data_IF_021254320209
#
_entry.id   IF_021254320209
#
_cell.length_a   1.000
_cell.length_b   1.000
_cell.length_c   1.000
_cell.angle_alpha   90.00
_cell.angle_beta   90.00
_cell.angle_gamma   90.00
#
_symmetry.space_group_name_H-M   'P 1'
#
loop_
_entity.id
_entity.type
_entity.pdbx_description
1 polymer ?
#
# COMPACT_ATOMS: atom_id res chain seq x y z
N UNK A 1 -25.08 18.89 2.25
CA UNK A 1 -25.23 18.74 0.67
C UNK A 1 -26.25 19.17 0.32
N UNK A 2 -26.80 20.21 -0.72
CA UNK A 2 -27.90 20.96 -1.54
C UNK A 2 -28.42 19.73 -2.32
N UNK A 3 -29.27 18.91 -1.63
CA UNK A 3 -29.67 17.87 -2.95
C UNK A 3 -30.53 18.31 -4.15
N UNK A 4 -30.24 17.33 -5.13
CA UNK A 4 -30.74 18.04 -6.31
C UNK A 4 -31.16 16.84 -6.92
N UNK A 5 -32.44 16.97 -8.00
CA UNK A 5 -33.41 15.94 -8.38
C UNK A 5 -32.17 14.99 -8.96
N UNK A 6 -31.85 14.00 -8.33
CA UNK A 6 -30.89 13.13 -9.50
C UNK A 6 -31.87 11.91 -10.01
N UNK A 7 -32.15 11.83 -11.53
CA UNK A 7 -32.54 11.07 -12.26
C UNK A 7 -31.78 9.37 -12.33
N UNK A 8 -32.94 8.53 -11.72
CA UNK A 8 -31.80 7.16 -11.68
C UNK A 8 -33.12 5.99 -12.15
N UNK A 9 -32.68 5.13 -12.79
CA UNK A 9 -33.56 3.81 -13.34
C UNK A 9 -34.03 3.40 -12.69
N UNK A 10 -35.70 3.29 -12.25
CA UNK A 10 -36.43 2.49 -11.79
C UNK A 10 -36.14 1.69 -11.05
N UNK A 11 -35.31 0.70 -11.55
CA UNK A 11 -35.04 -1.25 -10.85
C UNK A 11 -34.04 -0.26 -9.61
N UNK A 12 -33.16 0.71 -9.51
CA UNK A 12 -32.24 1.14 -9.01
C UNK A 12 -33.15 1.67 -7.60
N UNK A 13 -34.41 2.69 -8.44
CA UNK A 13 -35.04 3.24 -7.10
C UNK A 13 -35.81 2.04 -6.35
N UNK A 14 -36.08 1.47 -6.81
CA UNK A 14 -37.04 -0.05 -6.20
C UNK A 14 -35.59 -0.63 -4.91
N UNK A 15 -34.61 -0.99 -5.39
CA UNK A 15 -33.96 -1.17 -4.46
C UNK A 15 -33.17 -0.43 -3.40
N UNK A 16 -33.05 0.63 -3.77
CA UNK A 16 -32.81 1.72 -2.68
C UNK A 16 -33.94 2.28 -1.56
N UNK A 17 -35.25 2.16 -2.34
CA UNK A 17 -36.14 2.02 -1.52
C UNK A 17 -36.72 1.13 -0.37
N UNK A 18 -36.32 -0.27 -0.78
CA UNK A 18 -36.32 -1.61 -0.18
C UNK A 18 -35.10 -1.60 0.59
N UNK A 19 -34.28 -1.67 0.91
CA UNK A 19 -33.42 -1.24 1.42
C UNK A 19 -33.30 0.06 2.84
N UNK A 20 -33.76 1.29 2.12
CA UNK A 20 -34.06 2.23 3.12
C UNK A 20 -35.20 1.52 4.12
N UNK A 21 -35.84 1.00 3.65
CA UNK A 21 -37.24 0.27 4.57
C UNK A 21 -36.70 -0.82 5.55
N UNK A 22 -35.94 -1.52 5.38
CA UNK A 22 -34.92 -2.14 5.79
C UNK A 22 -34.36 -1.41 6.91
N UNK A 23 -33.33 -0.79 6.78
CA UNK A 23 -32.99 -0.21 7.28
C UNK A 23 -33.34 1.41 8.26
N UNK A 24 -34.33 1.25 8.13
CA UNK A 24 -35.72 2.27 8.85
C UNK A 24 -34.72 3.38 8.41
N UNK A 25 -34.28 4.07 7.22
CA UNK A 25 -33.66 4.92 7.10
C UNK A 25 -34.54 6.16 5.89
N UNK A 26 -33.84 6.94 5.84
CA UNK A 26 -33.99 7.94 4.67
C UNK A 26 -33.45 7.66 3.54
N UNK A 27 -33.88 7.43 1.89
CA UNK A 27 -33.37 6.63 0.68
C UNK A 27 -32.17 7.63 0.36
N UNK A 28 -31.85 8.90 0.42
CA UNK A 28 -30.57 9.66 0.50
C UNK A 28 -29.71 9.27 1.40
N UNK A 29 -29.95 9.04 2.61
CA UNK A 29 -28.84 8.37 3.36
C UNK A 29 -28.47 7.18 2.94
N UNK A 30 -28.88 6.11 2.08
CA UNK A 30 -28.38 4.94 1.46
C UNK A 30 -27.62 5.11 0.26
N UNK A 31 -28.11 6.39 -0.37
CA UNK A 31 -27.66 6.81 -1.38
C UNK A 31 -26.04 7.23 -1.27
N UNK A 32 -25.82 8.41 -0.03
CA UNK A 32 -24.74 8.49 0.21
C UNK A 32 -23.78 7.60 0.84
N UNK A 33 -24.60 7.13 1.58
CA UNK A 33 -23.81 5.23 1.95
C UNK A 33 -23.04 4.68 0.85
N UNK A 34 -23.42 4.28 -0.51
CA UNK A 34 -23.37 3.85 -1.42
C UNK A 34 -22.29 4.48 -2.52
N UNK A 35 -22.57 6.19 -2.10
CA UNK A 35 -21.71 7.32 -2.86
C UNK A 35 -20.11 6.94 -1.66
N UNK A 36 -20.08 7.09 -0.49
CA UNK A 36 -18.88 7.40 0.06
C UNK A 36 -18.37 5.53 0.24
N UNK A 37 -18.99 4.45 -0.03
CA UNK A 37 -18.50 3.32 -0.51
C UNK A 37 -17.74 3.21 -1.76
N UNK A 38 -18.79 3.74 -2.80
CA UNK A 38 -17.60 3.77 -3.93
C UNK A 38 -16.84 4.68 -4.11
N UNK A 39 -16.78 6.03 -3.58
CA UNK A 39 -15.43 6.91 -3.23
C UNK A 39 -14.54 6.32 -2.97
N UNK A 40 -14.73 5.97 -1.68
CA UNK A 40 -13.57 4.67 -0.75
C UNK A 40 -12.57 3.76 -1.58
N UNK A 41 -13.65 2.82 -2.50
CA UNK A 41 -13.09 2.05 -3.53
C UNK A 41 -12.38 2.79 -4.84
N UNK A 42 -12.66 4.22 -4.81
CA UNK A 42 -12.49 4.83 -5.77
C UNK A 42 -10.81 5.31 -5.43
N UNK A 43 -11.11 5.62 -3.87
CA UNK A 43 -9.69 6.81 -3.25
C UNK A 43 -8.09 5.78 -2.98
N UNK A 44 -9.05 4.16 -3.13
CA UNK A 44 -7.81 3.15 -2.93
C UNK A 44 -6.96 2.84 -4.31
N UNK A 45 -7.66 3.09 -5.35
CA UNK A 45 -7.51 2.97 -6.72
C UNK A 45 -6.61 3.97 -7.42
N UNK A 46 -5.24 4.11 -7.31
CA UNK A 46 -4.95 5.41 -7.66
C UNK A 46 -5.16 5.52 -9.54
N UNK A 47 -5.70 6.75 -10.07
CA UNK A 47 -5.63 7.26 -11.67
C UNK A 47 -7.12 6.97 -12.47
N UNK A 48 -7.00 7.55 -13.42
CA UNK A 48 -8.06 7.81 -14.39
C UNK A 48 -8.95 6.64 -15.16
N UNK A 49 -10.42 6.77 -15.22
CA UNK A 49 -11.48 5.81 -15.59
C UNK A 49 -11.38 4.76 -16.81
N UNK A 50 -11.24 5.30 -17.38
CA UNK A 50 -10.23 4.51 -18.84
C UNK A 50 -9.65 3.71 -19.25
N UNK A 51 -8.47 3.08 -18.32
CA UNK A 51 -7.24 2.29 -18.58
C UNK A 51 -8.02 0.89 -18.06
N UNK A 52 -8.23 0.09 -18.87
CA UNK A 52 -9.05 -1.07 -18.63
C UNK A 52 -8.05 -2.39 -18.13
N UNK A 53 -8.03 -2.19 -16.66
CA UNK A 53 -6.44 -3.35 -16.56
C UNK A 53 -7.09 -2.95 -14.84
N UNK A 54 -7.31 -4.35 -14.29
CA UNK A 54 -7.23 -4.14 -12.36
C UNK A 54 -5.94 -3.67 -11.60
N UNK A 55 -6.07 -2.19 -11.41
CA UNK A 55 -5.00 -1.05 -11.19
C UNK A 55 -4.58 -1.90 -9.84
N UNK A 56 -3.36 -2.20 -9.95
CA UNK A 56 -2.97 -2.85 -8.37
C UNK A 56 -3.02 -1.69 -7.44
N UNK A 57 -3.61 -2.63 -6.05
CA UNK A 57 -4.01 -1.24 -4.70
C UNK A 57 -2.78 -0.75 -4.66
N UNK A 58 -2.65 0.73 -4.43
CA UNK A 58 -1.43 1.49 -3.51
C UNK A 58 -0.42 1.07 -2.47
N UNK A 59 -1.30 0.01 -1.99
CA UNK A 59 -0.43 -1.16 -1.27
C UNK A 59 0.41 -1.79 -1.86
N UNK A 60 -0.34 -2.39 -3.17
CA UNK A 60 0.61 -3.44 -3.92
C UNK A 60 1.79 -2.90 -4.73
N UNK A 61 1.35 -1.39 -5.44
CA UNK A 61 2.87 -0.25 -5.38
C UNK A 61 3.79 -0.44 -4.85
N UNK A 62 3.27 0.16 -3.25
CA UNK A 62 4.71 0.15 -2.43
C UNK A 62 4.97 -0.93 -2.02
N UNK A 63 4.34 -2.25 -2.15
CA UNK A 63 5.16 -3.92 -1.61
C UNK A 63 5.96 -4.26 -2.86
N UNK A 64 5.71 -4.04 -4.36
CA UNK A 64 6.69 -4.58 -5.14
C UNK A 64 7.75 -3.40 -4.99
N UNK A 65 8.01 -1.81 -5.14
CA UNK A 65 8.88 -1.47 -4.87
C UNK A 65 9.59 -1.63 -3.78
N UNK A 66 9.27 -1.90 -2.83
CA UNK A 66 10.02 -2.68 -1.71
C UNK A 66 11.18 -3.74 -1.74
N UNK A 67 10.20 -5.03 -2.29
CA UNK A 67 10.78 -6.20 -2.88
C UNK A 67 11.92 -5.48 -3.85
N UNK A 68 11.91 -5.48 -4.55
CA UNK A 68 12.49 -5.28 -5.52
C UNK A 68 13.60 -3.91 -5.45
N UNK A 69 13.74 -3.28 -4.72
CA UNK A 69 14.91 -2.56 -4.45
C UNK A 69 15.58 -3.36 -3.16
N UNK A 70 14.98 -4.74 -2.44
CA UNK A 70 15.82 -4.87 -1.31
C UNK A 70 16.13 -6.15 -2.24
N UNK A 71 16.42 -6.67 -3.34
CA UNK A 71 16.48 -7.96 -3.90
C UNK A 71 17.68 -6.98 -4.71
N UNK A 72 17.91 -6.03 -5.44
CA UNK A 72 19.10 -5.31 -6.11
C UNK A 72 19.74 -5.18 -4.75
N UNK A 73 19.65 -4.51 -3.72
CA UNK A 73 20.56 -4.57 -2.68
C UNK A 73 21.20 -5.67 -2.29
N UNK A 74 20.31 -6.84 -1.91
CA UNK A 74 20.51 -8.04 -1.39
C UNK A 74 21.79 -8.68 -2.64
N UNK A 75 21.71 -8.49 -4.17
CA UNK A 75 22.31 -8.59 -5.32
C UNK A 75 23.15 -7.97 -5.27
N UNK A 76 23.60 -6.39 -4.87
CA UNK A 76 24.74 -5.79 -5.02
C UNK A 76 25.66 -6.07 -3.72
N UNK A 77 25.32 -6.51 -2.61
CA UNK A 77 26.26 -7.33 -1.39
C UNK A 77 26.71 -8.83 -2.16
N UNK A 78 26.18 -9.60 -2.37
CA UNK A 78 26.50 -10.27 -2.79
C UNK A 78 27.29 -10.59 -3.74
N UNK A 79 27.42 -9.61 -4.86
CA UNK A 79 28.04 -9.86 -5.95
C UNK A 79 29.45 -8.72 -5.99
N UNK A 80 29.90 -8.11 -4.68
CA UNK A 80 30.59 -6.65 -4.55
C UNK A 80 30.61 -5.77 -5.54
N UNK A 81 29.25 -5.52 -6.22
CA UNK A 81 29.19 -4.32 -6.76
C UNK A 81 29.88 -3.12 -6.05
N UNK A 82 30.56 -2.45 -7.49
CA UNK A 82 30.71 -1.20 -7.34
C UNK A 82 29.99 0.29 -7.14
N UNK A 83 28.55 -0.28 -7.39
CA UNK A 83 27.54 0.77 -7.02
C UNK A 83 26.45 0.82 -5.74
N UNK A 84 27.22 0.06 -4.99
CA UNK A 84 26.44 -0.41 -3.41
C UNK A 84 25.67 0.47 -2.63
N UNK A 85 26.04 1.79 -3.29
CA UNK A 85 25.90 3.20 -2.21
C UNK A 85 24.55 3.27 -2.52
N UNK A 86 24.39 3.19 -4.23
CA UNK A 86 23.17 3.38 -4.69
C UNK A 86 21.95 2.37 -4.24
N UNK A 87 22.31 1.51 -4.48
CA UNK A 87 20.93 0.63 -4.39
C UNK A 87 20.67 0.22 -2.38
N UNK A 88 22.11 0.57 -2.07
CA UNK A 88 21.39 1.24 -0.61
C UNK A 88 20.77 2.51 -0.06
N UNK A 89 20.66 3.16 -0.68
CA UNK A 89 19.88 4.53 -0.82
C UNK A 89 18.59 4.23 -1.35
N UNK A 90 18.84 3.70 -2.95
CA UNK A 90 17.45 3.62 -3.30
C UNK A 90 16.33 2.50 -2.31
N UNK A 91 16.91 1.34 -1.40
CA UNK A 91 16.14 0.62 -0.84
C UNK A 91 15.54 1.73 0.73
N UNK A 92 16.83 2.16 0.98
CA UNK A 92 16.33 3.56 2.41
C UNK A 92 15.06 4.17 1.97
N UNK A 93 15.35 4.69 1.23
CA UNK A 93 14.28 5.84 0.52
C UNK A 93 12.91 5.29 0.03
N UNK A 94 12.97 4.03 0.03
CA UNK A 94 11.36 3.26 -0.27
C UNK A 94 11.33 2.81 1.32
N UNK A 95 12.21 2.35 2.45
CA UNK A 95 11.72 2.53 3.86
C UNK A 95 11.02 3.55 4.14
N UNK A 96 11.73 4.59 3.90
CA UNK A 96 11.45 6.36 4.30
C UNK A 96 10.00 6.46 3.89
N UNK A 97 9.58 5.87 2.78
CA UNK A 97 8.61 6.53 1.98
C UNK A 97 7.40 5.61 2.56
N UNK A 98 7.53 4.31 2.94
CA UNK A 98 6.56 3.55 3.17
C UNK A 98 6.16 4.18 5.06
N UNK A 99 7.62 4.39 5.86
CA UNK A 99 7.26 5.30 6.93
C UNK A 99 6.08 6.70 7.08
N UNK A 100 7.15 7.03 5.99
CA UNK A 100 5.88 8.81 5.60
C UNK A 100 4.55 9.05 5.37
N UNK A 101 4.80 7.92 3.83
CA UNK A 101 3.17 8.13 2.72
C UNK A 101 2.32 6.68 3.67
N UNK A 102 2.90 5.76 3.89
CA UNK A 102 1.93 4.59 4.31
C UNK A 102 1.67 4.51 5.66
N UNK A 103 2.55 5.39 6.62
CA UNK A 103 3.03 4.90 7.95
C UNK A 103 2.57 4.06 8.65
N UNK A 104 3.10 2.25 7.78
CA UNK A 104 3.51 1.21 8.10
C UNK A 104 4.34 0.90 8.57
N UNK A 105 5.92 1.91 8.42
CA UNK A 105 6.78 1.68 9.28
C UNK A 105 7.24 2.05 10.48
N UNK A 106 7.34 2.02 11.48
CA UNK A 106 7.88 2.61 12.63
C UNK A 106 9.41 3.35 12.64
N UNK A 107 9.67 4.15 13.49
CA UNK A 107 11.41 4.78 13.48
C UNK A 107 11.85 3.45 14.22
N UNK A 108 11.45 2.51 14.69
CA UNK A 108 12.42 1.84 15.93
C UNK A 108 12.97 0.48 14.58
N UNK A 109 12.04 0.41 13.77
CA UNK A 109 12.05 -0.68 12.54
C UNK A 109 12.91 -0.18 11.48
N UNK A 110 12.93 1.22 11.43
CA UNK A 110 13.97 1.72 10.62
C UNK A 110 15.12 1.73 10.45
N UNK A 111 15.38 1.89 11.95
CA UNK A 111 16.88 1.86 12.72
C UNK A 111 17.63 0.28 12.98
N UNK A 112 16.81 -0.56 13.39
CA UNK A 112 16.53 -1.99 13.18
C UNK A 112 17.19 -2.39 11.43
N UNK A 113 16.46 -2.07 10.69
CA UNK A 113 16.73 -2.35 9.03
C UNK A 113 18.29 -1.51 8.96
N UNK A 114 18.74 -0.26 9.50
CA UNK A 114 19.85 0.37 9.28
C UNK A 114 21.04 -0.31 9.81
N UNK A 115 20.50 -1.39 11.00
CA UNK A 115 22.10 -1.86 12.08
C UNK A 115 22.20 -3.12 11.30
N UNK A 116 21.46 -4.42 11.05
CA UNK A 116 20.85 -5.51 9.95
C UNK A 116 21.96 -4.80 8.30
N UNK A 117 21.32 -4.15 7.91
CA UNK A 117 22.10 -3.72 7.20
C UNK A 117 23.98 -3.63 6.98
N UNK A 118 23.84 -2.36 7.87
CA UNK A 118 25.67 -2.17 7.98
C UNK A 118 25.77 -3.58 8.50
N UNK A 119 25.90 -4.24 9.40
CA UNK A 119 26.09 -5.58 9.44
C UNK A 119 26.34 -6.63 8.12
N UNK A 120 25.75 -6.44 7.70
CA UNK A 120 25.43 -7.34 6.71
C UNK A 120 26.28 -7.18 5.66
N UNK A 121 26.19 -5.62 5.20
CA UNK A 121 27.36 -5.57 4.40
C UNK A 121 28.74 -5.73 4.59
N UNK A 122 28.99 -6.04 6.06
CA UNK A 122 30.58 -5.63 6.34
C UNK A 122 30.83 -7.24 6.49
N UNK A 123 30.25 -8.38 6.88
CA UNK A 123 30.27 -9.91 7.14
C UNK A 123 29.35 -10.58 6.40
N UNK A 124 28.49 -10.32 5.22
CA UNK A 124 27.95 -11.00 4.87
C UNK A 124 27.42 -12.43 5.35
N UNK A 125 26.77 -12.21 6.33
CA UNK A 125 26.61 -13.59 7.09
C UNK A 125 25.14 -13.70 6.91
N UNK A 126 24.55 -14.88 7.07
CA UNK A 126 23.09 -15.42 6.97
C UNK A 126 22.44 -15.01 8.44
N UNK A 127 23.28 -14.64 9.51
CA UNK A 127 22.50 -14.25 10.77
C UNK A 127 22.07 -13.04 10.81
N UNK A 128 22.81 -11.87 10.20
CA UNK A 128 22.13 -10.56 10.26
C UNK A 128 21.11 -10.51 8.76
N UNK A 129 21.33 -11.52 8.39
CA UNK A 129 20.46 -11.52 6.51
C UNK A 129 19.05 -12.00 6.80
N UNK A 130 18.79 -12.70 8.07
CA UNK A 130 17.37 -13.52 8.37
C UNK A 130 16.80 -12.30 9.47
N UNK A 131 17.11 -12.06 10.10
CA UNK A 131 16.49 -11.01 10.95
C UNK A 131 16.16 -9.94 9.81
N UNK A 132 16.62 -9.56 9.32
CA UNK A 132 16.74 -8.46 8.21
C UNK A 132 15.58 -8.96 7.08
N UNK A 133 15.57 -10.21 6.64
CA UNK A 133 14.34 -10.45 5.75
C UNK A 133 13.24 -10.81 6.62
N UNK A 134 13.24 -10.83 7.55
CA UNK A 134 11.58 -11.20 8.60
C UNK A 134 11.49 -10.07 8.62
N UNK A 135 12.15 -8.54 9.04
CA UNK A 135 11.50 -7.63 9.04
C UNK A 135 10.56 -7.23 7.85
N UNK A 136 11.51 -6.97 7.11
CA UNK A 136 11.66 -6.74 5.40
C UNK A 136 9.65 -7.19 4.77
N UNK A 137 9.77 -8.66 5.18
CA UNK A 137 8.70 -9.51 5.28
C UNK A 137 7.51 -9.27 5.52
N UNK A 138 6.98 -8.69 6.95
CA UNK A 138 6.57 -7.97 8.24
C UNK A 138 6.32 -6.72 7.11
N UNK A 139 6.76 -6.38 6.86
CA UNK A 139 6.43 -4.71 6.10
C UNK A 139 5.82 -4.77 4.78
N UNK A 140 6.04 -5.77 3.89
CA UNK A 140 5.48 -6.08 2.62
C UNK A 140 4.31 -6.80 2.80
N UNK A 141 4.20 -7.98 3.93
CA UNK A 141 2.40 -7.84 4.53
C UNK A 141 1.78 -7.07 5.04
N UNK A 142 2.39 -6.04 5.83
CA UNK A 142 2.01 -4.90 6.09
C UNK A 142 1.63 -3.53 5.03
N UNK A 143 2.17 -3.57 3.83
CA UNK A 143 1.32 -3.40 2.69
C UNK A 143 0.47 -3.51 1.66
N UNK A 144 0.37 -4.41 2.34
CA UNK A 144 -1.03 -6.00 1.31
C UNK A 144 -2.31 -5.66 2.12
N UNK A 145 -2.26 -5.58 3.46
CA UNK A 145 -3.14 -5.24 4.42
C UNK A 145 -3.91 -4.18 3.93
#
# INVERSE_FOLDING_TARGET
MKWSTIKVPEIIKQKIAFQAKLEEVPMHVIVEKAFNVYMAQMRDVGGQPFLKGKRHSRGMWYAWRLMLSYAEYRIAIKNDLEDLKRYRESFLRNIRLLRERMKIVTPEEQEKILQFMDLYEKTKLNKYLFPLNDIVRDIFFRCLK
#
